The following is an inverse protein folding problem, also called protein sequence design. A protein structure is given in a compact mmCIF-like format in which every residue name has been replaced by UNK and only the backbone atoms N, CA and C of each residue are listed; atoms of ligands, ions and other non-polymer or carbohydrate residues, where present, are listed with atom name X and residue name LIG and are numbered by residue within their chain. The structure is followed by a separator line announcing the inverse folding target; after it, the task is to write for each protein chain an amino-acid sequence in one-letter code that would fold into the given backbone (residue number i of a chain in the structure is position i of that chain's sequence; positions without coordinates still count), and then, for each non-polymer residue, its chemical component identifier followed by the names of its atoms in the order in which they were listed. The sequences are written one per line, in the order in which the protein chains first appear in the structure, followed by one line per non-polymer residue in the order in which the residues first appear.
data_IF_200867438850
#
_entry.id   IF_200867438850
#
_cell.length_a   1.000
_cell.length_b   1.000
_cell.length_c   1.000
_cell.angle_alpha   90.00
_cell.angle_beta   90.00
_cell.angle_gamma   90.00
#
_symmetry.space_group_name_H-M   'P 1'
#
loop_
_entity.id
_entity.type
_entity.pdbx_description
1 polymer ?
#
# COMPACT_ATOMS: atom_id res chain seq x y z
N UNK A 1 9.24 -11.61 -24.39
CA UNK A 1 8.07 -10.83 -23.98
C UNK A 1 7.08 -11.63 -23.19
N UNK A 2 7.35 -10.63 -22.25
CA UNK A 2 5.86 -11.78 -21.11
C UNK A 2 4.93 -11.32 -21.17
N UNK A 3 3.62 -12.06 -21.27
CA UNK A 3 2.19 -11.55 -21.42
C UNK A 3 2.17 -11.12 -19.81
N UNK A 4 1.15 -9.86 -19.94
CA UNK A 4 0.73 -9.67 -18.57
C UNK A 4 -0.13 -10.43 -17.76
N UNK A 5 -1.14 -11.43 -18.37
CA UNK A 5 -1.86 -12.29 -17.99
C UNK A 5 -1.12 -13.25 -17.54
N UNK A 6 0.35 -13.74 -17.48
CA UNK A 6 1.00 -14.24 -16.54
C UNK A 6 1.18 -14.27 -15.22
N UNK A 7 1.65 -12.73 -14.93
CA UNK A 7 1.68 -12.07 -13.69
C UNK A 7 0.61 -12.08 -13.28
N UNK A 8 -0.32 -11.76 -13.60
CA UNK A 8 -1.81 -11.44 -12.79
C UNK A 8 -1.78 -12.95 -12.69
N UNK A 9 -2.39 -13.89 -13.25
CA UNK A 9 -2.25 -15.41 -13.08
C UNK A 9 -1.29 -15.70 -12.10
N UNK A 10 -0.32 -15.47 -11.98
CA UNK A 10 0.58 -15.75 -10.61
C UNK A 10 0.20 -15.09 -9.98
N UNK A 11 0.08 -13.72 -9.53
CA UNK A 11 -0.42 -12.92 -8.27
C UNK A 11 -1.77 -13.60 -7.85
N UNK A 12 -2.27 -13.99 -8.69
CA UNK A 12 -4.03 -14.60 -8.22
C UNK A 12 -3.55 -15.95 -7.46
N UNK A 13 -2.51 -16.67 -7.83
CA UNK A 13 -2.27 -18.15 -7.57
C UNK A 13 -1.41 -17.62 -6.08
N UNK A 14 -0.66 -16.63 -5.91
CA UNK A 14 -0.23 -16.47 -4.50
C UNK A 14 -0.87 -16.36 -3.37
N UNK A 15 -2.25 -15.17 -4.03
CA UNK A 15 -2.88 -14.81 -2.95
C UNK A 15 -4.01 -15.67 -2.59
N UNK A 16 -4.51 -16.56 -3.59
CA UNK A 16 -5.13 -17.68 -2.85
C UNK A 16 -5.09 -18.99 -1.75
N UNK A 17 -3.10 -19.24 -2.65
CA UNK A 17 -2.76 -19.95 -1.51
C UNK A 17 -2.51 -19.15 -0.05
N UNK A 18 -2.24 -17.78 -0.06
CA UNK A 18 -2.11 -16.98 1.32
C UNK A 18 -3.73 -17.02 1.98
N UNK A 19 -4.71 -16.91 1.14
CA UNK A 19 -5.66 -17.38 2.11
C UNK A 19 -6.28 -18.47 3.00
N UNK A 20 -5.37 -19.84 1.47
CA UNK A 20 -5.58 -21.06 1.86
C UNK A 20 -5.35 -21.17 2.98
N UNK A 21 -3.82 -21.13 3.46
CA UNK A 21 -2.53 -21.26 4.59
C UNK A 21 -2.83 -20.36 5.81
N UNK A 22 -4.14 -18.97 5.18
CA UNK A 22 -4.28 -18.21 6.51
C UNK A 22 -5.54 -19.06 7.36
N UNK A 23 -6.55 -19.37 6.75
CA UNK A 23 -7.52 -20.19 7.20
C UNK A 23 -7.52 -21.67 7.77
N UNK A 24 -6.51 -22.14 7.19
CA UNK A 24 -5.66 -23.83 7.56
C UNK A 24 -4.87 -23.00 8.84
N UNK A 25 -4.28 -22.37 9.80
CA UNK A 25 -3.77 -21.75 10.35
C UNK A 25 -2.02 -22.06 10.48
N UNK A 26 -1.60 -22.33 9.40
CA UNK A 26 -0.32 -22.49 8.59
C UNK A 26 -0.03 -20.74 8.67
N UNK A 27 0.33 -19.98 9.86
CA UNK A 27 0.31 -18.56 10.01
C UNK A 27 1.77 -18.10 9.24
N UNK A 28 2.82 -18.89 9.15
CA UNK A 28 4.40 -18.51 9.09
C UNK A 28 4.23 -18.63 7.03
N UNK A 29 3.42 -19.62 6.53
CA UNK A 29 3.40 -20.04 5.18
C UNK A 29 2.38 -18.49 4.49
N UNK A 30 1.47 -18.57 5.49
CA UNK A 30 0.31 -17.19 4.86
C UNK A 30 1.21 -15.78 5.03
N UNK A 31 2.00 -16.00 6.03
CA UNK A 31 3.05 -14.38 6.34
C UNK A 31 3.54 -14.43 4.88
N UNK A 32 4.48 -15.57 4.92
CA UNK A 32 5.39 -15.43 3.80
C UNK A 32 4.76 -15.01 2.56
N UNK A 33 3.59 -15.77 2.35
CA UNK A 33 2.57 -15.62 1.05
C UNK A 33 2.87 -14.17 0.89
N UNK A 34 1.64 -13.42 1.65
CA UNK A 34 1.41 -12.37 2.02
C UNK A 34 2.36 -11.38 1.33
N UNK A 35 3.72 -11.29 2.24
CA UNK A 35 4.71 -10.73 1.77
C UNK A 35 5.38 -10.05 0.94
N UNK A 36 5.20 -11.88 -0.05
CA UNK A 36 5.88 -11.60 -1.49
C UNK A 36 5.10 -11.35 -2.75
N UNK A 37 3.67 -10.81 -2.18
CA UNK A 37 2.36 -10.07 -3.25
C UNK A 37 2.86 -8.89 -3.98
N UNK A 38 3.70 -7.89 -3.19
CA UNK A 38 3.93 -7.07 -3.65
C UNK A 38 5.25 -6.61 -4.42
N UNK A 39 6.14 -7.28 -3.82
CA UNK A 39 7.44 -8.32 -4.48
C UNK A 39 7.57 -8.28 -6.09
N UNK A 40 6.50 -9.20 -5.94
CA UNK A 40 6.03 -9.82 -7.36
C UNK A 40 5.30 -8.59 -8.13
N UNK A 41 3.90 -7.63 -7.63
CA UNK A 41 3.49 -6.82 -8.60
C UNK A 41 4.94 -5.82 -8.86
N UNK A 42 5.69 -5.12 -8.25
CA UNK A 42 6.73 -4.66 -8.13
C UNK A 42 7.98 -5.28 -9.40
N UNK A 43 8.05 -6.84 -9.25
CA UNK A 43 8.88 -7.20 -10.49
C UNK A 43 8.26 -7.01 -11.89
N UNK A 44 6.58 -7.11 -11.69
CA UNK A 44 5.96 -7.06 -12.93
C UNK A 44 5.61 -5.49 -13.76
N UNK A 45 5.49 -4.78 -12.77
CA UNK A 45 5.81 -3.53 -13.31
C UNK A 45 6.73 -3.17 -13.76
N UNK A 46 8.39 -3.50 -12.78
CA UNK A 46 9.56 -2.84 -14.08
C UNK A 46 9.40 -3.76 -15.20
N UNK A 47 9.17 -4.60 -15.34
CA UNK A 47 9.17 -5.34 -16.89
C UNK A 47 7.99 -5.04 -17.52
N UNK A 48 6.96 -4.78 -17.15
CA UNK A 48 5.95 -4.77 -18.69
C UNK A 48 5.38 -3.60 -18.74
N UNK A 49 5.83 -2.45 -17.66
CA UNK A 49 5.54 -1.15 -17.69
C UNK A 49 6.35 -0.64 -18.35
N UNK A 50 6.00 -0.13 -20.07
CA UNK A 50 7.04 0.64 -21.15
C UNK A 50 7.15 2.41 -20.44
N UNK A 51 6.72 2.90 -19.74
CA UNK A 51 6.43 4.36 -19.23
C UNK A 51 6.63 4.17 -17.73
N UNK A 52 8.06 4.53 -17.26
CA UNK A 52 7.71 4.35 -15.13
C UNK A 52 7.91 5.82 -15.18
N UNK A 53 6.85 6.14 -14.16
CA UNK A 53 6.75 7.33 -13.09
C UNK A 53 8.11 6.88 -12.22
N UNK A 54 8.79 7.66 -12.02
CA UNK A 54 9.89 7.49 -10.75
C UNK A 54 9.47 7.37 -9.27
N UNK A 55 8.40 8.31 -9.02
CA UNK A 55 8.02 8.22 -7.73
C UNK A 55 7.02 6.78 -7.72
N UNK A 56 6.06 6.82 -8.48
CA UNK A 56 5.34 5.42 -8.41
C UNK A 56 5.83 4.22 -8.23
N UNK A 57 7.56 4.20 -9.12
CA UNK A 57 8.37 2.82 -8.65
C UNK A 57 9.36 2.55 -7.89
N UNK A 58 9.98 4.13 -7.02
CA UNK A 58 10.18 4.51 -5.49
C UNK A 58 9.02 4.32 -4.62
N UNK A 59 8.03 4.39 -4.83
CA UNK A 59 6.77 4.01 -3.87
C UNK A 59 7.23 2.16 -3.30
N UNK A 60 6.61 2.02 -4.84
CA UNK A 60 6.98 -0.18 -5.02
C UNK A 60 8.36 -0.60 -4.21
N UNK A 61 9.23 -0.07 -4.71
CA UNK A 61 10.52 -0.37 -4.18
C UNK A 61 10.63 -0.47 -2.71
N UNK A 62 10.29 0.85 -2.59
CA UNK A 62 10.40 0.63 -1.16
C UNK A 62 9.44 -0.03 -0.27
N UNK A 63 8.18 -0.09 -0.63
CA UNK A 63 6.86 -1.39 0.05
C UNK A 63 7.64 -2.08 -0.06
N UNK A 64 7.95 -2.84 -1.40
CA UNK A 64 9.01 -4.43 -1.77
C UNK A 64 9.76 -4.68 -0.65
N UNK A 65 11.07 -3.59 -0.82
CA UNK A 65 12.35 -4.44 0.35
C UNK A 65 11.36 -4.02 1.76
N UNK A 66 10.54 -3.63 2.23
CA UNK A 66 9.79 -3.37 3.84
C UNK A 66 9.42 -5.02 3.98
N UNK A 67 8.56 -5.65 2.83
CA UNK A 67 8.05 -6.65 3.14
C UNK A 67 9.31 -7.52 3.09
N UNK A 68 10.08 -7.82 2.15
CA UNK A 68 11.13 -8.65 1.88
C UNK A 68 11.69 -8.65 3.35
N UNK A 69 12.45 -6.77 3.83
CA UNK A 69 12.74 -7.69 5.24
C UNK A 69 12.67 -8.11 6.20
N UNK A 70 10.93 -8.08 6.41
CA UNK A 70 10.14 -8.41 7.60
C UNK A 70 10.06 -10.01 7.42
N UNK A 71 9.98 -10.06 6.06
CA UNK A 71 10.29 -12.19 5.89
C UNK A 71 11.41 -12.30 6.46
N UNK A 72 12.58 -11.51 5.63
CA UNK A 72 13.90 -12.33 5.90
C UNK A 72 14.22 -12.40 7.76
N UNK A 73 14.07 -11.04 8.28
CA UNK A 73 14.10 -11.05 9.94
C UNK A 73 12.84 -12.47 10.56
N UNK A 74 11.53 -12.27 10.15
CA UNK A 74 11.24 -13.49 10.84
C UNK A 74 11.49 -14.89 10.62
N UNK A 75 12.16 -14.93 8.94
CA UNK A 75 13.22 -16.49 9.30
C UNK A 75 14.05 -16.91 10.07
N UNK A 76 15.45 -15.32 10.19
CA UNK A 76 16.48 -15.54 10.95
C UNK A 76 16.40 -15.50 12.52
N UNK A 77 15.00 -14.83 12.82
CA UNK A 77 14.98 -14.61 14.05
C UNK A 77 14.76 -16.21 14.55
N UNK A 78 13.33 -16.14 14.36
CA UNK A 78 12.36 -17.10 14.47
C UNK A 78 13.59 -18.57 15.16
N UNK A 79 14.13 -18.97 13.76
CA UNK A 79 14.97 -20.26 14.07
C UNK A 79 16.56 -20.24 14.40
N UNK A 80 17.41 -19.01 14.62
CA UNK A 80 18.31 -19.14 14.68
C UNK A 80 19.05 -18.08 15.84
N UNK A 81 18.00 -17.79 16.25
CA UNK A 81 18.97 -16.46 17.77
C UNK A 81 18.31 -16.74 18.93
N UNK A 82 19.30 -16.63 20.03
CA UNK A 82 18.29 -16.28 21.54
C UNK A 82 17.29 -15.39 21.77
N UNK A 83 16.15 -15.44 22.38
CA UNK A 83 15.37 -14.71 22.72
C UNK A 83 15.68 -13.09 22.82
N UNK A 84 16.91 -12.84 23.69
CA UNK A 84 16.78 -11.47 24.42
C UNK A 84 17.36 -10.67 22.99
N UNK A 85 18.61 -11.21 21.82
CA UNK A 85 18.93 -10.98 20.98
C UNK A 85 17.61 -11.14 19.40
N UNK A 86 17.06 -11.66 19.67
CA UNK A 86 15.84 -11.30 18.93
C UNK A 86 15.43 -10.29 19.28
N UNK A 87 15.22 -9.54 20.24
CA UNK A 87 13.96 -8.58 20.76
C UNK A 87 14.67 -7.42 19.71
N UNK A 88 16.20 -7.29 19.69
CA UNK A 88 16.98 -5.93 19.20
C UNK A 88 16.48 -5.95 17.62
N UNK A 89 16.41 -7.06 16.98
CA UNK A 89 16.39 -7.33 15.47
C UNK A 89 14.67 -7.27 15.39
N UNK A 90 13.45 -7.20 16.16
CA UNK A 90 12.60 -7.16 16.10
C UNK A 90 12.32 -5.68 15.89
N UNK A 91 13.03 -4.75 17.22
CA UNK A 91 12.83 -3.48 16.70
C UNK A 91 13.46 -2.91 15.62
N UNK A 92 14.92 -3.25 14.93
CA UNK A 92 15.34 -3.45 13.85
C UNK A 92 14.22 -3.19 12.62
N UNK A 93 13.82 -4.19 12.48
CA UNK A 93 12.54 -5.04 11.28
C UNK A 93 11.55 -3.89 11.61
N UNK A 94 10.87 -3.61 12.58
CA UNK A 94 9.86 -2.74 13.08
C UNK A 94 10.28 -1.22 12.11
N UNK A 95 11.60 -0.67 12.70
CA UNK A 95 11.66 1.14 12.56
C UNK A 95 11.95 0.79 11.40
N UNK A 96 12.63 -0.23 10.72
CA UNK A 96 13.38 0.48 9.16
C UNK A 96 12.08 -0.25 8.54
N UNK A 97 11.51 -1.02 8.27
CA UNK A 97 10.12 -1.50 7.77
C UNK A 97 9.37 -0.04 7.67
N UNK A 98 8.66 0.20 9.21
CA UNK A 98 7.99 1.46 9.11
C UNK A 98 8.38 2.32 8.22
N UNK A 99 9.89 2.77 8.08
CA UNK A 99 10.88 4.06 7.62
C UNK A 99 10.30 3.86 5.99
N UNK A 100 10.60 2.32 5.51
CA UNK A 100 10.16 2.40 4.14
C UNK A 100 8.91 2.46 3.83
N UNK A 101 8.01 2.02 4.52
CA UNK A 101 6.64 2.05 4.22
C UNK A 101 6.37 3.62 3.86
N UNK A 102 6.46 4.52 5.10
CA UNK A 102 6.70 5.94 5.16
C UNK A 102 7.37 6.52 4.26
N UNK A 103 8.65 6.49 3.65
CA UNK A 103 9.26 6.91 2.40
C UNK A 103 8.54 6.58 1.06
N UNK A 104 7.66 4.99 1.16
CA UNK A 104 7.35 4.76 -0.57
C UNK A 104 5.75 5.92 -0.21
N UNK A 105 5.31 5.68 1.03
CA UNK A 105 4.10 6.61 0.55
C UNK A 105 4.52 7.95 0.61
N UNK A 106 5.46 8.74 1.07
CA UNK A 106 5.59 9.95 0.70
C UNK A 106 5.96 9.79 -0.38
N UNK A 107 6.55 9.02 -1.63
CA UNK A 107 6.61 9.34 -2.95
C UNK A 107 5.58 9.18 -4.09
N UNK A 108 4.82 8.03 -3.43
CA UNK A 108 3.41 8.28 -3.72
C UNK A 108 2.04 9.80 -3.92
N UNK A 109 2.59 10.11 -2.31
CA UNK A 109 2.19 11.23 -1.91
C UNK A 109 3.02 12.38 -2.86
N UNK A 110 4.03 12.64 -3.29
CA UNK A 110 4.68 13.89 -4.38
C UNK A 110 4.37 13.05 -5.65
N UNK A 111 3.99 12.35 -6.18
CA UNK A 111 3.80 11.43 -7.45
C UNK A 111 2.24 12.58 -7.38
N UNK A 112 1.26 12.07 -6.57
CA UNK A 112 -0.55 13.24 -6.88
C UNK A 112 -0.20 14.29 -6.64
N UNK A 113 0.91 14.99 -5.65
CA UNK A 113 0.90 16.36 -5.73
C UNK A 113 1.27 17.20 -6.79
N UNK A 114 2.27 16.56 -7.30
CA UNK A 114 2.60 16.82 -8.66
C UNK A 114 1.38 16.98 -9.82
N UNK A 115 0.29 16.58 -9.52
CA UNK A 115 -0.65 16.23 -10.75
C UNK A 115 -1.95 17.37 -10.09
N UNK A 116 -1.83 18.07 -9.18
CA UNK A 116 -2.42 19.42 -8.86
C UNK A 116 -1.92 20.72 -8.88
N UNK A 117 -2.74 21.87 -8.95
CA UNK A 117 -2.09 22.89 -8.42
C UNK A 117 -2.76 23.21 -7.18
N UNK A 118 -1.62 22.84 -6.23
CA UNK A 118 -2.25 23.57 -4.43
C UNK A 118 -2.94 25.34 -4.44
N UNK A 119 -2.33 26.00 -5.71
CA UNK A 119 -3.01 27.48 -5.42
C UNK A 119 -4.41 27.39 -5.86
N UNK A 120 -4.78 26.62 -7.03
CA UNK A 120 -5.96 26.57 -6.97
C UNK A 120 -7.22 26.08 -6.41
N UNK A 121 -6.35 24.51 -5.88
CA UNK A 121 -7.03 23.42 -4.75
C UNK A 121 -7.56 24.45 -3.97
N UNK A 122 -6.55 25.58 -2.72
CA UNK A 122 -6.92 26.02 -1.47
C UNK A 122 -7.89 26.98 -2.40
N UNK A 123 -7.73 27.31 -3.29
CA UNK A 123 -8.88 28.87 -3.42
C UNK A 123 -10.22 27.85 -3.87
N UNK A 124 -10.55 27.16 -4.33
CA UNK A 124 -11.77 26.97 -4.98
C UNK A 124 -12.15 25.81 -4.29
N UNK A 125 -11.69 24.95 -3.20
CA UNK A 125 -12.22 23.77 -2.98
C UNK A 125 -11.86 23.75 -1.40
N UNK A 126 -12.25 25.18 -0.48
CA UNK A 126 -12.32 25.58 0.66
C UNK A 126 -12.69 24.16 1.84
N UNK A 127 -14.11 24.11 1.30
CA UNK A 127 -14.60 23.45 2.32
C UNK A 127 -14.56 21.80 2.48
N UNK A 128 -13.94 21.35 1.49
CA UNK A 128 -13.81 19.83 0.90
C UNK A 128 -12.10 19.93 1.40
N UNK A 129 -11.20 20.78 1.75
CA UNK A 129 -10.10 21.10 2.52
C UNK A 129 -10.74 20.76 3.77
N UNK A 130 -11.26 22.12 4.43
CA UNK A 130 -11.52 21.89 5.54
C UNK A 130 -12.40 20.25 6.24
N UNK A 131 -13.23 19.61 5.35
CA UNK A 131 -13.88 18.46 5.65
C UNK A 131 -12.98 17.27 6.16
N UNK A 132 -11.94 17.39 5.27
CA UNK A 132 -10.98 16.45 5.13
C UNK A 132 -9.84 16.31 6.11
N UNK A 133 -9.05 18.03 6.27
CA UNK A 133 -8.51 17.80 7.53
C UNK A 133 -9.32 17.29 9.03
N UNK A 134 -10.75 17.51 9.64
CA UNK A 134 -11.02 17.50 10.40
C UNK A 134 -11.76 15.60 10.67
N UNK A 135 -11.55 15.37 9.36
CA UNK A 135 -12.36 13.84 9.01
C UNK A 135 -10.52 13.01 9.23
N UNK A 136 -9.61 13.47 9.08
CA UNK A 136 -8.10 13.27 9.17
C UNK A 136 -7.66 13.06 10.76
N UNK A 137 -8.24 14.18 11.36
CA UNK A 137 -7.68 14.20 12.65
C UNK A 137 -8.22 13.57 13.07
N UNK A 138 -9.74 13.12 13.44
CA UNK A 138 -10.77 12.05 14.23
C UNK A 138 -9.99 10.99 13.34
N UNK A 139 -9.86 10.45 12.36
CA UNK A 139 -9.49 9.12 12.11
C UNK A 139 -7.98 8.49 12.52
N UNK A 140 -7.11 10.13 12.59
CA UNK A 140 -5.63 9.29 13.54
C UNK A 140 -6.33 9.53 14.86
N UNK A 141 -7.09 10.29 15.83
CA UNK A 141 -6.97 10.55 17.02
C UNK A 141 -8.20 8.85 17.36
N UNK A 142 -8.43 8.41 16.78
CA UNK A 142 -9.27 6.91 16.55
C UNK A 142 -8.47 5.52 16.60
N UNK A 143 -7.26 5.87 15.79
CA UNK A 143 -6.63 4.61 15.33
C UNK A 143 -5.08 4.75 16.92
N UNK A 144 -4.92 6.23 17.02
CA UNK A 144 -3.65 6.33 17.93
C UNK A 144 -4.60 5.69 19.42
N UNK A 145 -5.90 5.65 19.83
CA UNK A 145 -6.53 5.38 20.85
C UNK A 145 -6.36 3.84 21.01
N UNK A 146 -6.11 3.15 20.03
CA UNK A 146 -6.20 1.47 19.72
C UNK A 146 -4.30 1.50 19.66
N UNK A 147 -3.30 2.01 19.18
CA UNK A 147 -2.50 1.74 19.18
C UNK A 147 -1.76 2.29 20.61
N UNK A 148 -2.52 3.44 21.41
CA UNK A 148 -1.77 3.69 22.50
C UNK A 148 -1.87 2.51 23.80
N UNK A 149 -2.83 1.63 23.25
CA UNK A 149 -3.29 0.64 24.63
C UNK A 149 -2.34 -0.66 24.80
N UNK A 150 -1.76 -0.83 23.12
CA UNK A 150 -0.97 -1.52 23.37
C UNK A 150 0.59 -1.36 23.42
N UNK A 151 0.89 -0.50 22.86
CA UNK A 151 2.30 0.05 22.64
C UNK A 151 2.82 0.37 24.33
N UNK A 152 4.46 -0.15 24.65
CA UNK A 152 5.31 -0.27 25.67
C UNK A 152 6.40 1.43 25.60
N UNK A 153 6.15 1.57 24.50
CA UNK A 153 7.43 2.57 24.44
C UNK A 153 6.76 3.68 23.52
N UNK A 154 6.92 5.22 23.88
CA UNK A 154 6.04 6.21 23.28
C UNK A 154 6.96 6.64 22.04
N UNK A 155 8.04 6.17 21.44
CA UNK A 155 8.82 6.11 20.45
C UNK A 155 8.28 5.21 19.28
N UNK A 156 7.95 4.20 19.78
CA UNK A 156 6.80 3.21 18.79
C UNK A 156 5.65 4.12 18.55
N UNK A 157 5.10 4.78 19.33
CA UNK A 157 3.61 5.49 19.11
C UNK A 157 4.24 6.54 18.17
N UNK A 158 4.97 7.47 18.12
CA UNK A 158 5.23 8.41 17.77
C UNK A 158 5.29 7.74 15.79
N UNK A 159 6.31 6.64 15.64
CA UNK A 159 6.30 5.78 14.50
C UNK A 159 5.03 5.78 13.80
N UNK A 160 4.28 5.51 14.51
CA UNK A 160 2.53 4.71 14.16
C UNK A 160 1.96 6.00 13.79
N UNK A 161 2.15 7.16 14.61
CA UNK A 161 1.54 8.41 14.31
C UNK A 161 2.03 9.24 12.90
N UNK A 162 3.22 9.02 12.71
CA UNK A 162 3.98 10.03 11.41
C UNK A 162 3.17 9.07 9.93
N UNK A 163 2.84 7.85 10.42
CA UNK A 163 3.20 6.40 9.15
C UNK A 163 1.38 7.02 8.87
N UNK A 164 0.84 6.73 9.99
CA UNK A 164 -0.94 7.24 9.70
C UNK A 164 -1.17 8.60 9.36
N UNK A 165 -0.23 9.38 9.62
CA UNK A 165 -0.44 10.84 9.47
C UNK A 165 -0.29 10.94 7.74
N UNK A 166 0.86 10.24 7.38
CA UNK A 166 1.13 10.15 5.78
C UNK A 166 0.11 9.51 5.10
N UNK A 167 -0.47 8.63 5.62
CA UNK A 167 -1.87 7.34 4.49
C UNK A 167 -2.89 8.63 4.29
N UNK A 168 -3.45 9.12 5.63
CA UNK A 168 -4.43 9.85 5.35
C UNK A 168 -4.12 11.14 4.43
N UNK A 169 -3.41 11.60 4.97
CA UNK A 169 -2.90 12.82 4.17
C UNK A 169 -2.58 12.24 2.79
N UNK A 170 -2.51 10.65 2.04
CA UNK A 170 -2.33 10.52 1.05
C UNK A 170 -3.84 10.25 0.42
N UNK A 171 -4.76 9.93 0.88
CA UNK A 171 -5.74 9.92 0.76
C UNK A 171 -6.86 11.26 0.63
N UNK A 172 -6.00 12.00 0.80
CA UNK A 172 -6.68 13.33 0.38
C UNK A 172 -5.83 14.41 0.19
N UNK A 173 -5.04 14.14 -0.61
CA UNK A 173 -4.34 14.85 -1.88
C UNK A 173 -5.03 13.77 -2.98
N UNK A 174 -5.13 12.25 -2.73
CA UNK A 174 -5.68 11.74 -4.48
C UNK A 174 -7.30 11.86 -4.16
N UNK A 175 -8.21 12.61 -3.33
CA UNK A 175 -9.39 12.72 -3.46
C UNK A 175 -9.74 14.05 -4.08
N UNK A 176 -8.63 15.42 -3.78
CA UNK A 176 -8.17 16.39 -4.15
C UNK A 176 -7.72 16.38 -5.80
N UNK A 177 -6.49 15.51 -6.10
CA UNK A 177 -6.24 15.32 -7.20
C UNK A 177 -7.47 14.87 -8.45
N UNK A 178 -8.37 13.79 -7.86
CA UNK A 178 -10.06 13.52 -8.49
C UNK A 178 -10.78 14.80 -8.74
N UNK A 179 -11.28 15.32 -7.57
CA UNK A 179 -11.78 16.59 -8.34
C UNK A 179 -11.15 17.43 -9.18
N UNK A 180 -9.92 17.79 -8.80
CA UNK A 180 -9.29 18.77 -9.54
C UNK A 180 -9.02 18.22 -10.61
N UNK A 181 -9.15 16.97 -11.75
CA UNK A 181 -8.97 16.61 -12.68
C UNK A 181 -10.16 15.84 -13.51
N UNK A 182 -11.19 15.44 -12.84
CA UNK A 182 -12.14 14.62 -13.24
C UNK A 182 -12.06 13.71 -14.47
N UNK A 183 -11.23 12.58 -14.54
CA UNK A 183 -10.34 12.27 -15.21
C UNK A 183 -10.75 10.85 -14.61
N UNK A 184 -10.68 9.44 -15.45
CA UNK A 184 -10.69 8.45 -15.24
C UNK A 184 -9.44 7.83 -14.70
N UNK A 185 -8.50 8.07 -15.10
CA UNK A 185 -7.28 8.36 -14.44
C UNK A 185 -6.81 8.48 -13.00
N UNK A 186 -7.40 9.89 -12.42
CA UNK A 186 -7.60 10.37 -11.14
C UNK A 186 -8.41 9.44 -9.84
N UNK A 187 -9.28 9.21 -10.73
CA UNK A 187 -10.82 8.35 -10.40
C UNK A 187 -9.80 7.10 -9.86
N UNK A 188 -9.07 6.04 -10.88
CA UNK A 188 -8.49 5.06 -10.51
C UNK A 188 -7.09 5.28 -9.09
N UNK A 189 -6.52 6.18 -9.36
CA UNK A 189 -5.82 7.12 -8.22
C UNK A 189 -6.23 7.04 -7.35
N UNK A 190 -7.33 7.53 -7.41
CA UNK A 190 -8.10 7.63 -5.82
C UNK A 190 -8.29 6.18 -4.91
N UNK A 191 -9.25 5.77 -5.97
CA UNK A 191 -9.49 4.13 -5.75
C UNK A 191 -8.76 3.51 -4.89
N UNK A 192 -7.46 3.52 -5.38
CA UNK A 192 -6.06 3.38 -5.03
C UNK A 192 -5.56 3.07 -4.02
N UNK A 193 -5.97 4.60 -3.78
CA UNK A 193 -5.58 5.53 -2.73
C UNK A 193 -6.35 5.10 -1.17
N UNK A 194 -7.26 5.04 -1.61
CA UNK A 194 -8.93 4.33 -0.79
C UNK A 194 -8.41 3.11 -0.49
N UNK A 195 -8.42 2.36 -1.20
CA UNK A 195 -8.01 0.45 -0.79
C UNK A 195 -6.74 0.91 -0.46
N UNK A 196 -5.85 1.25 -0.04
CA UNK A 196 -4.32 1.35 0.15
C UNK A 196 -4.80 1.20 2.12
N UNK A 197 -5.50 2.49 1.75
CA UNK A 197 -5.64 3.32 3.12
C UNK A 197 -6.53 2.20 3.95
N UNK A 198 -7.75 1.52 3.64
CA UNK A 198 -8.45 0.43 4.32
C UNK A 198 -7.63 -0.62 4.07
N UNK A 199 -6.72 -0.83 3.74
CA UNK A 199 -5.50 -2.28 4.10
C UNK A 199 -5.14 -1.94 5.39
N UNK A 200 -4.64 -0.53 5.33
CA UNK A 200 -3.93 -0.03 7.07
C UNK A 200 -4.32 0.38 7.91
N UNK A 201 -5.85 0.29 8.05
CA UNK A 201 -6.87 0.27 8.78
C UNK A 201 -7.04 -1.17 9.37
N UNK A 202 -7.19 -2.10 8.86
CA UNK A 202 -7.14 -3.39 8.89
C UNK A 202 -6.04 -4.00 9.41
N UNK A 203 -4.61 -3.82 9.26
CA UNK A 203 -3.65 -3.93 9.65
C UNK A 203 -3.25 -3.52 10.75
N UNK A 204 -3.73 -2.64 11.61
CA UNK A 204 -3.86 -1.73 12.89
C UNK A 204 -4.54 -2.52 13.61
N UNK A 205 -6.14 -2.92 12.94
CA UNK A 205 -6.77 -3.59 13.43
C UNK A 205 -6.59 -4.95 14.27
N UNK A 206 -5.70 -5.85 12.76
CA UNK A 206 -5.04 -6.80 13.73
C UNK A 206 -4.11 -6.84 14.59
N UNK A 207 -3.35 -6.22 13.88
CA UNK A 207 -2.10 -5.98 15.22
C UNK A 207 -2.23 -5.95 16.55
N UNK A 208 -3.12 -4.64 16.73
CA UNK A 208 -3.52 -3.81 18.14
C UNK A 208 -5.09 -4.18 18.53
N UNK A 209 -5.75 -4.62 18.14
CA UNK A 209 -7.27 -4.97 18.15
C UNK A 209 -7.41 -6.63 18.82
N UNK A 210 -7.24 -7.32 17.37
CA UNK A 210 -7.39 -8.24 17.27
C UNK A 210 -7.00 -9.33 16.30
N UNK A 211 -6.17 -10.24 16.27
CA UNK A 211 -5.55 -10.90 15.41
C UNK A 211 -6.49 -12.50 14.82
N UNK A 212 -7.38 -11.65 14.24
CA UNK A 212 -8.77 -12.39 13.78
C UNK A 212 -8.62 -12.44 12.09
N UNK A 213 -8.70 -14.09 11.43
CA UNK A 213 -7.91 -14.51 10.26
C UNK A 213 -8.63 -13.90 8.99
N UNK A 214 -9.86 -12.98 8.88
CA UNK A 214 -10.38 -12.32 8.48
C UNK A 214 -9.94 -11.23 8.24
N UNK A 215 -9.59 -10.31 9.62
CA UNK A 215 -9.22 -8.83 9.18
C UNK A 215 -8.19 -9.13 8.53
N UNK A 216 -6.89 -9.68 8.59
CA UNK A 216 -5.65 -10.14 7.86
C UNK A 216 -6.44 -10.41 6.29
N UNK A 217 -7.18 -11.26 6.26
CA UNK A 217 -7.56 -11.36 4.55
C UNK A 217 -8.04 -10.52 3.80
N UNK A 218 -8.81 -9.53 5.08
CA UNK A 218 -8.96 -8.09 4.22
C UNK A 218 -8.42 -6.97 4.26
N UNK A 219 -7.07 -7.02 4.95
CA UNK A 219 -6.34 -6.51 4.74
C UNK A 219 -5.15 -6.24 3.41
N UNK A 220 -4.74 -7.79 3.28
CA UNK A 220 -4.02 -8.30 1.89
C UNK A 220 -5.45 -7.83 1.06
N UNK A 221 -6.33 -8.48 0.86
CA UNK A 221 -6.99 -7.89 -0.12
C UNK A 221 -7.65 -6.85 -0.62
N UNK A 222 -7.79 -5.39 0.17
CA UNK A 222 -7.34 -3.82 -0.43
C UNK A 222 -5.98 -4.01 -0.92
N UNK A 223 -5.21 -4.15 0.15
CA UNK A 223 -3.94 -4.09 -0.49
C UNK A 223 -3.74 -4.50 -1.97
N UNK A 224 -3.96 -5.58 -2.19
CA UNK A 224 -3.93 -6.23 -3.72
C UNK A 224 -4.74 -5.40 -4.75
N UNK A 225 -6.10 -5.03 -4.51
CA UNK A 225 -7.44 -4.12 -5.06
C UNK A 225 -6.44 -2.93 -5.32
N UNK A 226 -5.69 -2.00 -4.28
CA UNK A 226 -5.24 -1.35 -4.28
C UNK A 226 -4.01 -0.73 -5.42
N UNK A 227 -3.02 -1.82 -5.43
CA UNK A 227 -2.33 -2.36 -6.46
C UNK A 227 -2.79 -2.58 -7.81
N UNK A 228 -3.77 -2.95 -7.68
CA UNK A 228 -4.06 -3.32 -9.26
C UNK A 228 -4.89 -1.97 -9.98
N UNK A 229 -5.55 -0.75 -8.98
CA UNK A 229 -6.16 0.24 -9.78
C UNK A 229 -4.96 0.88 -9.74
N UNK A 230 -3.77 0.99 -8.91
CA UNK A 230 -2.35 1.71 -9.37
C UNK A 230 -1.85 1.57 -10.84
N UNK A 231 -1.95 -0.06 -11.02
CA UNK A 231 -1.51 -0.59 -12.01
C UNK A 231 -2.21 0.05 -13.12
N UNK A 232 -3.72 0.28 -13.34
CA UNK A 232 -4.51 0.44 -14.30
C UNK A 232 -4.15 1.96 -14.69
N UNK A 233 -4.39 2.85 -13.30
CA UNK A 233 -3.74 4.33 -13.30
C UNK A 233 -2.79 4.44 -14.10
N UNK A 234 -1.68 3.68 -13.95
CA UNK A 234 0.06 3.58 -14.70
C UNK A 234 -0.08 3.22 -16.36
N UNK A 235 -1.30 2.51 -16.48
CA UNK A 235 -1.34 2.34 -18.20
C UNK A 235 -2.43 3.81 -18.92
N UNK A 236 -2.98 4.48 -18.23
CA UNK A 236 -3.81 5.21 -19.32
C UNK A 236 -2.93 6.56 -19.39
N UNK A 237 -3.79 7.04 -20.29
CA UNK A 237 -2.60 8.46 -21.01
C UNK A 237 -4.07 9.76 -20.36
N UNK A 238 -3.40 11.20 -20.08
CA UNK A 238 -4.38 11.72 -19.39
C UNK A 238 -5.49 12.18 -20.28
N UNK A 239 -5.56 11.57 -21.23
CA UNK A 239 -6.88 11.86 -22.22
C UNK A 239 -8.43 10.64 -22.30
N UNK A 240 -7.76 9.65 -21.09
CA UNK A 240 -8.78 8.78 -21.22
C UNK A 240 -8.71 7.85 -22.52
N UNK A 241 -8.14 8.05 -23.20
CA UNK A 241 -7.50 6.78 -24.27
C UNK A 241 -6.43 6.23 -23.28
N UNK A 242 -7.08 4.44 -23.48
CA UNK A 242 -6.08 3.68 -23.23
C UNK A 242 -4.61 3.41 -24.23
N UNK A 243 -3.47 3.41 -23.88
CA UNK A 243 -2.75 3.23 -24.66
C UNK A 243 -2.77 2.01 -25.55
N UNK A 244 -2.93 2.24 -27.03
CA UNK A 244 -3.73 1.06 -28.28
C UNK A 244 -2.60 0.18 -28.00
N UNK A 245 -1.41 0.37 -27.94
CA UNK A 245 -0.30 -0.60 -27.51
C UNK A 245 -0.32 -1.56 -26.50
N UNK A 246 -1.17 -1.28 -25.92
CA UNK A 246 -1.63 -2.46 -24.34
C UNK A 246 -3.13 -2.85 -24.53
N UNK A 247 -4.07 -2.18 -25.39
CA UNK A 247 -5.16 -2.97 -25.88
C UNK A 247 -5.00 -3.82 -26.76
N UNK A 248 -4.19 -4.25 -27.38
CA UNK A 248 -3.38 -5.20 -28.52
C UNK A 248 -2.97 -6.66 -27.48
N UNK A 249 -2.75 -6.37 -26.37
CA UNK A 249 -2.59 -6.83 -25.35
C UNK A 249 -3.91 -8.37 -24.78
N UNK A 250 -4.80 -7.48 -25.20
CA UNK A 250 -5.89 -8.29 -24.76
C UNK A 250 -7.22 -8.25 -25.71
N UNK A 251 -6.95 -7.23 -26.86
CA UNK A 251 -7.69 -7.58 -27.98
C UNK A 251 -7.78 -8.60 -29.75
N UNK A 252 -6.57 -9.07 -29.51
CA UNK A 252 -6.37 -9.60 -31.05
C UNK A 252 -6.43 -11.31 -30.67
N UNK A 253 -7.28 -11.95 -30.46
CA UNK A 253 -7.97 -13.26 -30.89
C UNK A 253 -9.18 -12.53 -32.27
N UNK A 254 -8.42 -12.77 -33.72
CA UNK A 254 -9.42 -13.60 -34.86
C UNK A 254 -9.37 -15.07 -34.60
#
# INVERSE_FOLDING_TARGET
MTNPKVWASFVLIVYVLFIIFQISNEFNIAFFLDSILVPIITMAYIILAKRKNIYFLLFLICYSVSDILGVTMHYILFYNVPFEESLIFYEYDYYIGSFLYILGYTFLLVKISKTINLKHVLKNFKIHLIVLTFLNIYLIYVLQFFVKSELEFDYEYFTEFVYNVIIFVLLSAALLAYFYRDSKKSLFLFLGALLIVFSEVMDIAYNYIDQRVLINVLASTFCLLAFYFFYKQSSLRDNGEVNKSDLYAFSDEK
#
